data_IF_797423794850
#
_entry.id   IF_797423794850
#
_cell.length_a   1.000
_cell.length_b   1.000
_cell.length_c   1.000
_cell.angle_alpha   90.00
_cell.angle_beta   90.00
_cell.angle_gamma   90.00
#
_symmetry.space_group_name_H-M   'P 1'
#
loop_
_entity.id
_entity.type
_entity.pdbx_description
1 polymer ?
#
# COMPACT_ATOMS: atom_id res chain seq x y z
N UNK A 1 -5.96 -42.19 2.92
CA UNK A 1 -5.52 -40.86 3.25
C UNK A 1 -6.23 -39.54 2.91
N UNK A 2 -6.17 -39.39 4.50
CA UNK A 2 -7.59 -38.22 4.26
C UNK A 2 -6.71 -37.03 4.81
N UNK A 3 -6.05 -36.24 4.06
CA UNK A 3 -5.18 -35.22 4.29
C UNK A 3 -6.30 -33.93 5.26
N UNK A 4 -5.82 -33.63 6.27
CA UNK A 4 -6.25 -33.30 7.35
C UNK A 4 -6.55 -31.50 6.65
N UNK A 5 -7.59 -31.25 7.00
CA UNK A 5 -7.85 -29.39 7.07
C UNK A 5 -7.43 -28.43 7.83
N UNK A 6 -6.09 -28.06 6.74
CA UNK A 6 -5.71 -26.44 8.05
C UNK A 6 -6.35 -25.45 6.95
N UNK A 7 -7.31 -25.19 7.72
CA UNK A 7 -8.63 -24.12 7.53
C UNK A 7 -8.01 -22.77 7.57
N UNK A 8 -7.21 -22.40 7.89
CA UNK A 8 -5.87 -21.19 7.96
C UNK A 8 -5.59 -21.08 6.33
N UNK A 9 -4.80 -22.09 5.97
CA UNK A 9 -4.34 -21.54 4.45
C UNK A 9 -4.77 -20.94 3.25
N UNK A 10 -6.54 -21.12 3.49
CA UNK A 10 -7.50 -21.13 1.96
C UNK A 10 -7.80 -19.84 2.26
N UNK A 11 -7.55 -19.00 2.97
CA UNK A 11 -7.67 -17.71 3.33
C UNK A 11 -6.84 -16.75 2.21
N UNK A 12 -5.41 -16.93 3.43
CA UNK A 12 -4.57 -16.42 2.64
C UNK A 12 -4.18 -16.55 1.29
N UNK A 13 -4.36 -17.91 0.68
CA UNK A 13 -4.25 -18.11 -1.02
C UNK A 13 -5.30 -16.93 -1.60
N UNK A 14 -6.35 -16.72 -1.25
CA UNK A 14 -7.71 -16.22 -1.75
C UNK A 14 -7.28 -14.67 -1.66
N UNK A 15 -6.60 -13.68 -0.78
CA UNK A 15 -6.09 -13.15 -0.39
C UNK A 15 -4.43 -13.06 -1.33
N UNK A 16 -4.18 -13.66 -1.56
CA UNK A 16 -2.75 -13.58 -2.26
C UNK A 16 -3.32 -13.63 -3.84
N UNK A 17 -4.94 -14.24 -4.56
CA UNK A 17 -4.82 -14.35 -5.69
C UNK A 17 -5.65 -12.68 -5.94
N UNK A 18 -5.81 -12.33 -4.78
CA UNK A 18 -6.74 -10.81 -4.67
C UNK A 18 -5.75 -9.78 -5.29
N UNK A 19 -4.11 -9.95 -4.30
CA UNK A 19 -2.99 -9.05 -4.64
C UNK A 19 -2.65 -9.14 -5.91
N UNK A 20 -2.68 -10.44 -6.74
CA UNK A 20 -2.05 -10.92 -8.17
C UNK A 20 -3.33 -10.23 -9.04
N UNK A 21 -4.68 -9.75 -8.94
CA UNK A 21 -4.84 -9.83 -9.98
C UNK A 21 -5.76 -7.87 -9.76
N UNK A 22 -5.11 -7.29 -8.56
CA UNK A 22 -4.61 -6.20 -8.32
C UNK A 22 -3.43 -5.71 -9.39
N UNK A 23 -2.64 -6.60 -9.14
CA UNK A 23 -0.97 -6.69 -9.81
C UNK A 23 -1.23 -5.86 -11.23
N UNK A 24 -1.71 -7.41 -11.85
CA UNK A 24 -2.31 -7.39 -13.34
C UNK A 24 -3.00 -6.04 -14.05
N UNK A 25 -4.30 -5.31 -12.75
CA UNK A 25 -4.52 -4.59 -12.96
C UNK A 25 -3.73 -3.04 -13.27
N UNK A 26 -2.84 -2.79 -12.12
CA UNK A 26 -1.43 -2.05 -11.77
C UNK A 26 -0.57 -2.17 -13.35
N UNK A 27 -0.31 -3.30 -14.34
CA UNK A 27 0.42 -3.46 -15.20
C UNK A 27 -0.57 -2.66 -16.54
N UNK A 28 -1.33 -3.31 -16.26
CA UNK A 28 -2.50 -2.91 -17.75
C UNK A 28 -2.71 -1.37 -17.39
N UNK A 29 -3.03 -0.40 -16.42
CA UNK A 29 -3.07 0.88 -16.24
C UNK A 29 -1.80 1.72 -16.35
N UNK A 30 -0.74 0.63 -15.94
CA UNK A 30 0.65 1.58 -16.70
C UNK A 30 0.93 1.40 -17.74
N UNK A 31 0.64 0.59 -18.50
CA UNK A 31 0.85 0.31 -20.01
C UNK A 31 0.25 1.08 -21.08
N UNK A 32 -1.04 1.12 -20.54
CA UNK A 32 -2.11 2.19 -21.83
C UNK A 32 -1.94 3.25 -21.22
N UNK A 33 -1.39 3.96 -22.72
CA UNK A 33 -1.13 5.56 -22.52
C UNK A 33 -1.95 6.17 -22.19
N UNK A 34 -3.61 6.15 -22.50
CA UNK A 34 -4.54 6.94 -22.17
C UNK A 34 -4.81 6.86 -20.79
N UNK A 35 -4.27 6.40 -19.89
CA UNK A 35 -4.03 6.53 -18.36
C UNK A 35 -2.67 7.39 -17.79
N UNK A 36 -2.00 7.88 -18.54
CA UNK A 36 -0.84 8.94 -18.38
C UNK A 36 -1.35 9.82 -17.30
N UNK A 37 -2.85 10.72 -17.69
CA UNK A 37 -2.64 11.79 -17.18
C UNK A 37 -3.45 11.57 -15.53
N UNK A 38 -3.95 10.41 -15.57
CA UNK A 38 -4.21 10.02 -14.01
C UNK A 38 -3.55 8.49 -13.86
N UNK A 39 -2.48 8.58 -13.99
CA UNK A 39 -0.97 7.32 -13.88
C UNK A 39 -0.81 7.25 -12.38
N UNK A 40 -0.55 8.47 -11.75
CA UNK A 40 0.57 8.74 -10.92
C UNK A 40 -0.64 8.63 -9.39
N UNK A 41 -1.81 9.52 -9.82
CA UNK A 41 -3.51 8.86 -8.27
C UNK A 41 -3.70 7.41 -8.00
N UNK A 42 -3.77 7.08 -9.33
CA UNK A 42 -4.34 5.75 -9.59
C UNK A 42 -3.01 4.52 -9.21
N UNK A 43 -1.88 4.93 -9.19
CA UNK A 43 -0.67 4.15 -8.46
C UNK A 43 -0.35 4.17 -7.26
N UNK A 44 -0.89 4.86 -6.31
CA UNK A 44 -0.61 5.50 -5.52
C UNK A 44 -1.89 4.76 -4.70
N UNK A 45 -3.26 5.08 -5.18
CA UNK A 45 -4.21 4.23 -4.69
C UNK A 45 -3.79 2.47 -5.17
N UNK A 46 -4.21 2.07 -6.04
CA UNK A 46 -3.62 0.83 -5.79
C UNK A 46 -2.47 0.20 -4.76
N UNK A 47 -1.33 0.73 -5.00
CA UNK A 47 -0.06 0.53 -3.61
C UNK A 47 -1.02 0.82 -2.56
N UNK A 48 -1.29 1.68 -2.14
CA UNK A 48 -1.74 1.46 -0.78
C UNK A 48 -3.23 0.92 -0.31
N UNK A 49 -4.00 0.23 -1.02
CA UNK A 49 -4.98 -0.21 -1.48
C UNK A 49 -4.32 -2.20 -1.09
N UNK A 50 -3.07 -2.72 -1.73
CA UNK A 50 -2.52 -3.71 -1.88
C UNK A 50 -1.73 -3.67 -0.39
N UNK A 51 -0.57 -2.76 0.16
CA UNK A 51 -0.14 -1.92 1.24
C UNK A 51 -0.83 -2.71 2.47
N UNK A 52 -2.80 -1.75 2.50
CA UNK A 52 -3.44 -2.37 3.78
C UNK A 52 -3.75 -3.89 3.18
N UNK A 53 -4.03 -4.51 2.25
CA UNK A 53 -4.32 -6.08 2.30
C UNK A 53 -3.23 -6.59 3.01
N UNK A 54 -2.14 -6.53 2.68
CA UNK A 54 -0.84 -7.56 3.05
C UNK A 54 -0.76 -6.72 4.40
N UNK A 55 -0.90 -5.79 5.17
CA UNK A 55 -0.74 -5.46 6.61
C UNK A 55 -1.96 -6.05 7.19
N UNK A 56 -2.98 -6.66 6.88
CA UNK A 56 -4.54 -6.56 7.59
C UNK A 56 -3.98 -8.30 7.63
N UNK A 57 -3.68 -8.91 6.22
CA UNK A 57 -4.09 -10.26 5.95
C UNK A 57 -2.27 -10.89 6.81
N UNK A 58 -1.42 -10.77 6.11
CA UNK A 58 -0.29 -11.50 6.21
C UNK A 58 0.67 -10.52 7.20
N UNK A 59 0.61 -9.68 7.68
CA UNK A 59 0.69 -9.32 9.12
C UNK A 59 0.49 -9.58 10.30
N UNK A 60 -0.95 -10.51 9.82
CA UNK A 60 -1.84 -10.87 11.03
C UNK A 60 -2.58 -10.07 12.03
N UNK A 61 -2.53 -8.55 11.44
CA UNK A 61 -2.85 -7.62 12.37
C UNK A 61 -4.42 -7.64 12.55
N UNK A 62 -5.10 -8.23 11.51
CA UNK A 62 -6.17 -8.69 11.60
C UNK A 62 -6.57 -9.53 13.14
N UNK A 63 -5.98 -10.16 13.07
CA UNK A 63 -5.74 -11.87 14.13
C UNK A 63 -5.40 -11.41 15.31
N UNK A 64 -4.44 -10.35 15.67
CA UNK A 64 -3.87 -9.89 16.49
C UNK A 64 -4.28 -8.96 17.36
N UNK A 65 -3.54 -8.49 19.07
CA UNK A 65 -3.89 -7.44 19.32
C UNK A 65 -3.80 -6.36 18.94
N UNK A 66 -4.34 -4.93 18.79
CA UNK A 66 -3.47 -3.37 18.74
C UNK A 66 -2.25 -3.38 18.79
N UNK A 67 -1.76 -3.79 19.62
CA UNK A 67 -0.08 -3.32 20.06
C UNK A 67 0.46 -3.60 18.96
N UNK A 68 0.23 -5.07 17.81
CA UNK A 68 0.73 -5.15 16.82
C UNK A 68 0.61 -3.69 16.30
N UNK A 69 -0.58 -3.27 15.97
CA UNK A 69 -1.38 -2.50 14.70
C UNK A 69 -0.18 -1.25 15.26
N UNK A 70 -0.44 -0.78 16.84
CA UNK A 70 0.32 0.71 16.85
C UNK A 70 1.95 0.47 17.16
N UNK A 71 2.66 -0.89 16.78
CA UNK A 71 3.96 -1.20 16.66
C UNK A 71 4.18 -0.60 15.21
N UNK A 72 3.34 -1.29 14.28
CA UNK A 72 3.64 -0.74 13.08
C UNK A 72 2.94 0.47 12.83
N UNK A 73 2.18 0.73 12.67
CA UNK A 73 1.16 2.18 12.40
C UNK A 73 1.81 3.56 13.01
N UNK A 74 2.96 3.23 14.08
CA UNK A 74 3.65 4.33 14.80
C UNK A 74 4.70 4.73 13.62
N UNK A 75 5.24 4.10 13.48
CA UNK A 75 7.11 4.47 12.43
C UNK A 75 6.35 4.66 11.04
N UNK A 76 4.64 4.15 10.75
CA UNK A 76 4.65 4.41 9.50
C UNK A 76 3.76 5.83 9.50
N UNK A 77 3.28 5.77 10.30
CA UNK A 77 2.58 8.07 10.11
C UNK A 77 3.85 8.72 10.51
N UNK A 78 4.81 8.22 11.78
CA UNK A 78 5.78 9.00 11.68
C UNK A 78 6.82 9.30 10.46
N UNK A 79 6.54 8.42 9.38
CA UNK A 79 7.03 8.22 7.73
C UNK A 79 6.82 9.37 7.18
N UNK A 80 5.33 8.90 7.16
CA UNK A 80 4.30 9.57 6.24
C UNK A 80 4.41 11.38 6.76
N UNK A 81 4.73 11.31 8.09
CA UNK A 81 4.51 12.84 8.78
C UNK A 81 6.22 13.42 8.34
N UNK A 82 7.43 12.41 8.23
CA UNK A 82 8.53 13.19 8.00
C UNK A 82 8.50 13.26 6.44
N UNK A 83 7.88 12.69 5.72
CA UNK A 83 7.79 12.53 4.18
C UNK A 83 7.15 14.23 3.54
N UNK A 84 6.09 14.20 4.29
CA UNK A 84 5.18 15.57 4.00
C UNK A 84 6.15 16.85 4.30
N UNK A 85 6.85 16.75 5.69
CA UNK A 85 7.26 17.58 6.24
C UNK A 85 8.51 17.73 5.13
N UNK A 86 9.40 17.04 4.48
CA UNK A 86 10.39 17.12 3.79
C UNK A 86 9.81 17.75 2.50
N UNK A 87 8.71 17.23 1.42
CA UNK A 87 8.15 18.13 0.48
C UNK A 87 7.80 19.40 0.38
N UNK A 88 6.93 19.65 1.75
CA UNK A 88 6.72 21.15 2.09
C UNK A 88 7.84 22.15 2.46
N UNK A 89 8.89 21.47 2.79
CA UNK A 89 10.07 22.35 3.06
C UNK A 89 11.03 22.50 1.60
N UNK A 90 11.11 21.33 0.82
CA UNK A 90 11.46 21.19 -0.38
C UNK A 90 10.87 22.13 -1.31
N UNK A 91 9.53 21.58 -1.50
CA UNK A 91 8.73 22.79 -2.76
C UNK A 91 8.19 23.83 -2.30
N UNK A 92 7.90 23.93 -0.73
CA UNK A 92 8.23 25.66 -0.26
C UNK A 92 9.35 26.63 -0.54
N UNK A 93 10.36 25.86 -0.38
CA UNK A 93 11.95 26.51 -0.36
C UNK A 93 12.11 26.62 -1.66
N UNK A 94 11.86 25.86 -2.92
CA UNK A 94 12.09 26.15 -4.04
C UNK A 94 11.27 27.19 -4.68
N UNK A 95 10.19 27.01 -4.50
CA UNK A 95 9.00 28.09 -4.74
C UNK A 95 9.51 29.46 -4.24
N UNK A 96 9.79 29.61 -2.97
CA UNK A 96 10.49 31.01 -2.42
C UNK A 96 11.95 30.85 -3.20
N UNK A 97 12.75 30.47 -3.25
CA UNK A 97 13.79 30.82 -4.19
C UNK A 97 13.87 30.95 -6.00
N UNK A 98 12.96 29.97 -6.21
CA UNK A 98 12.98 30.60 -8.07
C UNK A 98 12.22 32.07 -8.13
N UNK A 99 11.79 32.32 -7.28
CA UNK A 99 11.64 34.04 -7.72
C UNK A 99 10.19 33.98 -8.73
N UNK A 100 9.44 32.92 -8.88
CA UNK A 100 7.82 34.11 -9.43
C UNK A 100 6.81 33.51 -8.38
#
# INVERSE_FOLDING_TARGET
MSGQAHATTGTYLRVAAILVMVTLIEVGVFYVPAFHTVLVPVLLVLSAFKFTLVVMFYMHLKFDSRFFALLFGGPLLLALAVMVSLLFIFYGALRLRTGV
#
